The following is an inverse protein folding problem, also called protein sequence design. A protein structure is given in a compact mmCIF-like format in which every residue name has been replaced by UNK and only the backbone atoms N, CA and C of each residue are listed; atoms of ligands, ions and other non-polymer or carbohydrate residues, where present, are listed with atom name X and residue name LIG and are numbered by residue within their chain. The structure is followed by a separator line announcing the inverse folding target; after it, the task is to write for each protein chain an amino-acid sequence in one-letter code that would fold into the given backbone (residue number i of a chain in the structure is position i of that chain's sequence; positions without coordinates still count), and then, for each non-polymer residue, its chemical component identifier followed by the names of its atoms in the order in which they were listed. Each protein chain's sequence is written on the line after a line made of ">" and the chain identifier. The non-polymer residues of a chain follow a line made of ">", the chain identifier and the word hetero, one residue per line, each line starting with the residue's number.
data_IF_821242795070
#
_entry.id   IF_821242795070
#
_cell.length_a   1.000
_cell.length_b   1.000
_cell.length_c   1.000
_cell.angle_alpha   90.00
_cell.angle_beta   90.00
_cell.angle_gamma   90.00
#
_symmetry.space_group_name_H-M   'P 1'
#
loop_
_entity.id
_entity.type
_entity.pdbx_description
1 polymer ?
#
# COMPACT_ATOMS: atom_id res chain seq x y z
N UNK A 1 1.30 52.81 -19.61
CA UNK A 1 0.62 53.05 -18.18
C UNK A 1 -0.03 51.57 -18.39
N UNK A 2 -1.13 50.81 -19.06
CA UNK A 2 -1.12 50.02 -18.95
C UNK A 2 -1.06 48.66 -19.27
N UNK A 3 0.28 48.23 -20.07
CA UNK A 3 0.99 47.26 -20.64
C UNK A 3 2.30 46.94 -19.73
N UNK A 4 2.22 47.58 -18.75
CA UNK A 4 3.44 47.52 -17.50
C UNK A 4 2.64 46.51 -16.69
N UNK A 5 1.24 47.27 -16.26
CA UNK A 5 0.28 46.72 -15.45
C UNK A 5 0.00 45.28 -15.39
N UNK A 6 -0.18 45.40 -16.69
CA UNK A 6 -0.68 44.12 -17.04
C UNK A 6 0.96 42.79 -17.48
N UNK A 7 2.44 43.40 -17.26
CA UNK A 7 3.02 42.71 -17.42
C UNK A 7 3.17 41.98 -15.96
N UNK A 8 2.99 42.93 -14.74
CA UNK A 8 3.21 42.81 -13.22
C UNK A 8 2.30 41.39 -12.89
N UNK A 9 0.66 41.94 -13.50
CA UNK A 9 -0.02 41.12 -13.03
C UNK A 9 -0.14 39.86 -13.67
N UNK A 10 0.45 39.47 -15.43
CA UNK A 10 1.10 37.80 -15.48
C UNK A 10 1.84 37.47 -14.88
N UNK A 11 3.05 38.27 -14.18
CA UNK A 11 4.31 38.05 -13.42
C UNK A 11 3.71 37.24 -12.56
N UNK A 12 3.07 38.21 -11.83
CA UNK A 12 2.36 38.05 -10.30
C UNK A 12 1.73 36.30 -10.10
N UNK A 13 0.87 36.08 -11.41
CA UNK A 13 0.10 35.24 -11.32
C UNK A 13 0.89 33.83 -11.21
N UNK A 14 2.22 33.85 -12.93
CA UNK A 14 2.97 32.58 -12.64
C UNK A 14 3.64 32.77 -11.36
N UNK A 15 4.21 33.49 -10.68
CA UNK A 15 5.10 33.31 -9.52
C UNK A 15 3.75 32.74 -8.63
N UNK A 16 2.80 33.07 -8.12
CA UNK A 16 1.71 32.29 -7.58
C UNK A 16 1.32 30.90 -7.85
N UNK A 17 1.66 30.64 -8.79
CA UNK A 17 1.10 28.75 -9.19
C UNK A 17 2.38 28.37 -9.24
N UNK A 18 3.41 28.61 -9.15
CA UNK A 18 4.97 28.43 -8.88
C UNK A 18 4.85 27.51 -7.45
N UNK A 19 4.26 28.30 -6.52
CA UNK A 19 3.84 27.60 -5.12
C UNK A 19 2.74 26.86 -4.80
N UNK A 20 2.30 25.98 -5.92
CA UNK A 20 1.07 24.66 -5.99
C UNK A 20 1.81 23.26 -5.99
N UNK A 21 3.21 23.30 -5.59
CA UNK A 21 4.13 21.75 -5.89
C UNK A 21 3.90 21.90 -4.23
N UNK A 22 2.82 21.19 -3.85
CA UNK A 22 2.71 20.39 -2.39
C UNK A 22 3.78 19.24 -2.42
N UNK A 23 4.40 18.98 -1.84
CA UNK A 23 5.07 17.79 -1.81
C UNK A 23 4.14 16.77 -1.01
N UNK A 24 3.76 16.00 -1.90
CA UNK A 24 2.44 14.88 -1.09
C UNK A 24 3.84 13.59 -0.19
N UNK A 25 3.97 13.80 0.56
CA UNK A 25 4.78 12.54 1.12
C UNK A 25 3.91 11.71 1.18
N UNK A 26 4.34 10.66 0.64
CA UNK A 26 4.01 9.29 0.16
C UNK A 26 4.66 8.50 1.47
N UNK A 27 4.03 8.11 2.52
CA UNK A 27 4.30 7.56 3.56
C UNK A 27 4.18 5.95 2.75
N UNK A 28 5.14 5.20 4.00
CA UNK A 28 5.00 3.65 3.54
C UNK A 28 3.83 3.20 4.60
N UNK A 29 3.76 2.15 4.01
CA UNK A 29 2.49 1.56 5.20
C UNK A 29 3.01 1.08 6.57
N UNK A 30 2.49 0.80 7.37
CA UNK A 30 3.06 1.26 8.87
C UNK A 30 2.91 -0.30 9.70
N UNK A 31 2.10 -1.14 8.86
CA UNK A 31 2.36 -2.85 9.44
C UNK A 31 1.64 -3.47 8.53
N UNK A 32 2.03 -4.54 8.46
CA UNK A 32 1.71 -5.93 7.90
C UNK A 32 1.07 -7.51 8.99
N UNK A 33 0.25 -7.36 9.66
CA UNK A 33 -0.76 -8.57 10.30
C UNK A 33 -1.09 -9.90 9.42
N UNK A 34 -0.35 -10.98 9.87
CA UNK A 34 -1.10 -12.25 8.88
C UNK A 34 -1.55 -13.37 9.92
N UNK A 35 -2.78 -13.53 9.24
CA UNK A 35 -3.86 -14.42 9.79
C UNK A 35 -3.95 -15.85 8.69
N UNK A 36 -3.94 -16.80 9.79
CA UNK A 36 -3.75 -18.46 8.56
C UNK A 36 -4.81 -19.51 9.23
N UNK A 37 -5.63 -19.76 8.44
CA UNK A 37 -6.55 -20.64 9.05
C UNK A 37 -6.39 -22.06 8.23
N UNK A 38 -5.93 -23.00 9.19
CA UNK A 38 -5.53 -24.40 8.57
C UNK A 38 -7.01 -25.34 8.49
N UNK A 39 -7.87 -24.66 8.67
CA UNK A 39 -9.03 -25.35 8.53
C UNK A 39 -9.60 -25.11 6.88
N UNK A 40 -9.17 -23.88 6.21
CA UNK A 40 -9.55 -23.18 4.97
C UNK A 40 -8.34 -23.33 3.98
N UNK A 41 -7.13 -23.48 4.31
CA UNK A 41 -5.95 -23.29 4.07
C UNK A 41 -6.17 -22.01 3.75
N UNK A 42 -6.47 -20.60 4.66
CA UNK A 42 -6.61 -19.39 3.94
C UNK A 42 -5.56 -18.51 4.93
N UNK A 43 -4.43 -17.46 4.29
CA UNK A 43 -4.51 -16.58 4.67
C UNK A 43 -4.89 -15.09 4.40
N UNK A 44 -5.13 -14.44 5.44
CA UNK A 44 -6.00 -13.05 5.48
C UNK A 44 -4.64 -12.22 6.13
N UNK A 45 -4.44 -11.23 5.04
CA UNK A 45 -3.47 -10.50 5.00
C UNK A 45 -4.02 -9.13 4.84
N UNK A 46 -3.82 -8.40 6.41
CA UNK A 46 -4.02 -6.79 6.63
C UNK A 46 -3.22 -5.88 6.41
N UNK A 47 -2.89 -4.96 5.30
CA UNK A 47 -1.92 -4.24 5.35
C UNK A 47 -2.15 -2.80 5.94
N UNK A 48 -1.89 -1.92 7.02
CA UNK A 48 -2.32 -0.96 7.57
C UNK A 48 -1.59 0.46 7.15
N UNK A 49 -2.47 1.45 6.26
CA UNK A 49 -2.27 2.16 5.90
C UNK A 49 -2.86 3.76 5.38
N UNK A 50 -2.92 4.34 6.13
CA UNK A 50 -3.61 5.33 6.36
C UNK A 50 -3.46 6.26 5.27
N UNK A 51 -4.48 6.33 4.20
CA UNK A 51 -5.00 7.73 3.34
C UNK A 51 -5.85 8.58 3.38
N UNK A 52 -5.42 9.28 2.68
CA UNK A 52 -6.94 10.69 2.62
C UNK A 52 -8.25 10.01 1.70
N UNK A 53 -7.73 9.14 -0.06
CA UNK A 53 -8.38 8.85 -0.60
C UNK A 53 -8.07 6.97 -1.26
N UNK A 54 -8.61 5.96 -0.81
CA UNK A 54 -8.27 4.65 -1.11
C UNK A 54 -8.26 4.57 -2.77
N UNK A 55 -8.41 5.12 -3.62
CA UNK A 55 -8.44 4.78 -5.19
C UNK A 55 -7.58 5.38 -5.62
N UNK A 56 -6.80 6.46 -5.29
CA UNK A 56 -5.55 7.29 -5.52
C UNK A 56 -4.29 7.28 -5.02
N UNK A 57 -4.52 6.70 -3.59
CA UNK A 57 -3.26 6.22 -3.28
C UNK A 57 -3.55 5.03 -1.90
N UNK A 58 -2.83 3.94 -2.72
CA UNK A 58 -2.89 2.47 -1.99
C UNK A 58 -1.85 2.06 -1.64
N UNK A 59 -2.03 0.63 -1.37
CA UNK A 59 -1.36 -0.48 -1.60
C UNK A 59 -1.10 -1.57 -2.64
N UNK A 60 0.23 -0.86 -3.65
CA UNK A 60 -0.25 -1.35 -5.52
C UNK A 60 -0.02 -2.70 -5.10
N UNK A 61 0.65 -3.36 -4.44
CA UNK A 61 0.80 -4.80 -4.64
C UNK A 61 0.98 -5.84 -3.16
N UNK A 62 0.76 -6.78 -3.37
CA UNK A 62 0.85 -7.92 -2.17
C UNK A 62 1.51 -8.92 -2.98
N UNK A 63 2.75 -9.67 -2.16
CA UNK A 63 3.85 -11.05 -3.01
C UNK A 63 3.63 -11.87 -1.36
N UNK A 64 3.24 -12.65 -1.73
CA UNK A 64 3.34 -14.20 -1.18
C UNK A 64 4.25 -14.80 -1.52
N UNK A 65 5.01 -15.00 -0.25
CA UNK A 65 6.38 -16.02 -0.60
C UNK A 65 6.17 -17.20 0.38
N UNK A 66 6.44 -18.37 0.15
CA UNK A 66 6.11 -19.41 0.96
C UNK A 66 7.51 -20.25 0.77
N UNK A 67 7.85 -20.45 1.97
CA UNK A 67 9.23 -21.05 1.65
C UNK A 67 10.25 -20.90 1.04
N UNK A 68 11.07 -19.17 0.98
CA UNK A 68 11.65 -18.74 0.02
C UNK A 68 11.22 -18.35 -1.44
N UNK A 69 10.26 -18.94 -1.84
CA UNK A 69 9.67 -19.26 -2.77
C UNK A 69 8.53 -17.82 -3.13
N UNK A 70 8.90 -17.29 -4.06
CA UNK A 70 7.23 -16.12 -4.42
C UNK A 70 6.10 -17.21 -4.91
N UNK A 71 5.04 -16.92 -4.07
CA UNK A 71 3.62 -17.85 -4.25
C UNK A 71 2.95 -17.33 -5.14
N UNK A 72 2.59 -16.09 -4.86
CA UNK A 72 1.38 -15.02 -5.02
C UNK A 72 2.26 -13.18 -5.30
N UNK A 73 2.04 -12.95 -6.54
CA UNK A 73 1.86 -11.61 -6.64
C UNK A 73 0.68 -10.97 -7.20
N UNK A 74 -0.39 -10.23 -6.62
CA UNK A 74 -1.36 -9.58 -6.58
C UNK A 74 -1.52 -7.88 -6.51
N UNK A 75 -1.96 -7.11 -7.75
CA UNK A 75 -2.06 -6.09 -7.73
C UNK A 75 -2.96 -5.35 -7.59
N UNK A 76 -3.45 -4.13 -7.24
CA UNK A 76 -4.39 -3.75 -6.94
C UNK A 76 -4.46 -2.55 -7.76
N UNK A 77 -6.18 -1.16 -7.22
CA UNK A 77 -5.71 -0.30 -8.07
C UNK A 77 -6.54 0.87 -7.12
N UNK A 78 -6.99 0.45 -5.87
CA UNK A 78 -7.43 0.73 -4.50
C UNK A 78 -7.11 0.02 -3.29
N UNK A 79 -7.29 0.16 -2.29
CA UNK A 79 -7.54 -0.22 -0.77
C UNK A 79 -8.85 -0.57 -0.02
N UNK A 80 -8.98 -1.50 0.83
CA UNK A 80 -9.85 -2.00 0.88
C UNK A 80 -11.05 -0.45 1.76
N UNK A 81 -10.18 -0.07 3.05
CA UNK A 81 -10.84 0.98 3.47
C UNK A 81 -9.23 2.35 3.47
N UNK A 82 -9.48 3.27 4.13
CA UNK A 82 -9.03 4.48 4.43
C UNK A 82 -7.55 4.10 5.20
N UNK A 83 -7.27 3.28 6.24
CA UNK A 83 -6.75 3.02 7.44
C UNK A 83 -6.36 1.77 6.97
N UNK A 84 -6.89 0.75 5.54
CA UNK A 84 -6.47 -0.64 5.38
C UNK A 84 -6.55 -0.92 4.33
N UNK A 85 -5.64 -1.92 3.79
CA UNK A 85 -6.34 -2.86 2.77
C UNK A 85 -5.73 -4.53 3.26
N UNK A 86 -6.83 -5.35 2.97
CA UNK A 86 -7.38 -6.50 3.54
C UNK A 86 -7.80 -7.60 2.11
N UNK A 87 -6.85 -8.30 1.94
CA UNK A 87 -7.10 -9.28 1.17
C UNK A 87 -6.48 -11.25 1.72
N UNK A 88 -7.19 -12.15 1.08
CA UNK A 88 -7.21 -13.35 1.32
C UNK A 88 -6.56 -14.17 0.52
N UNK A 89 -6.03 -14.91 0.56
CA UNK A 89 -4.88 -15.90 -0.27
C UNK A 89 -5.33 -17.36 0.44
N UNK A 90 -5.52 -18.21 -0.77
CA UNK A 90 -5.50 -19.59 -0.78
C UNK A 90 -4.12 -19.85 -0.59
N UNK A 91 -3.68 -20.52 0.40
CA UNK A 91 -2.00 -21.08 0.42
C UNK A 91 -2.13 -21.92 1.10
N UNK A 92 -1.68 -23.48 0.59
CA UNK A 92 -2.02 -24.64 1.34
C UNK A 92 -0.40 -25.03 2.22
N UNK A 93 -0.66 -25.16 3.23
CA UNK A 93 0.24 -25.15 4.42
C UNK A 93 0.23 -26.59 5.03
N UNK A 94 1.15 -27.18 5.29
CA UNK A 94 1.13 -28.68 5.78
C UNK A 94 0.99 -28.09 7.50
N UNK A 95 0.36 -28.54 7.90
CA UNK A 95 0.87 -28.14 9.82
C UNK A 95 2.00 -29.05 10.00
N UNK A 96 3.18 -27.51 10.27
CA UNK A 96 4.63 -28.17 11.06
C UNK A 96 4.52 -29.20 11.46
N UNK A 97 5.58 -30.37 11.05
CA UNK A 97 5.65 -31.33 12.18
C UNK A 97 6.64 -31.05 13.00
N UNK A 98 6.71 -30.29 14.40
CA UNK A 98 7.28 -30.74 15.10
C UNK A 98 7.76 -31.76 16.02
N UNK A 99 8.98 -32.14 15.34
CA UNK A 99 9.79 -33.07 15.77
C UNK A 99 10.77 -32.71 17.01
N UNK A 100 10.12 -32.74 18.10
CA UNK A 100 11.54 -32.97 19.37
C UNK A 100 12.49 -31.92 19.63
N UNK A 101 13.18 -31.19 18.49
CA UNK A 101 14.15 -30.31 18.93
C UNK A 101 13.99 -29.67 17.74
N UNK A 102 13.57 -28.96 16.80
CA UNK A 102 13.12 -28.11 15.54
C UNK A 102 12.08 -27.65 15.02
N UNK A 103 11.29 -26.72 15.10
CA UNK A 103 10.14 -26.50 14.31
C UNK A 103 10.41 -25.41 13.55
N UNK A 104 10.42 -25.89 12.05
CA UNK A 104 10.88 -24.98 11.06
C UNK A 104 8.97 -24.69 10.85
N UNK A 105 9.08 -23.10 10.29
CA UNK A 105 7.79 -22.52 10.17
C UNK A 105 8.00 -22.56 8.66
#
# INVERSE_FOLDING_TARGET
>A
MKKSKLVIVSLLFVVASSFMLLDVQSHTPSNVTLSYDYGTQTLEVTVSHSVSDPNTHYIEQIQIWKNDVSHTIKTYTSQSSASQHVDSFNIDAAHGRCSKSYCNM
#
